data_IF_983997915073
#
_entry.id   IF_983997915073
#
_cell.length_a   1.000
_cell.length_b   1.000
_cell.length_c   1.000
_cell.angle_alpha   90.00
_cell.angle_beta   90.00
_cell.angle_gamma   90.00
#
_symmetry.space_group_name_H-M   'P 1'
#
loop_
_entity.id
_entity.type
_entity.pdbx_description
1 polymer ?
#
# COMPACT_ATOMS: atom_id res chain seq x y z
N UNK A 1 23.89 12.76 -31.97
CA UNK A 1 24.08 11.59 -31.12
C UNK A 1 23.10 12.23 -29.87
N UNK A 2 21.86 11.36 -30.17
CA UNK A 2 20.47 11.61 -28.99
C UNK A 2 20.84 11.72 -27.73
N UNK A 3 20.93 12.85 -26.98
CA UNK A 3 20.68 12.92 -25.59
C UNK A 3 20.13 12.14 -24.99
N UNK A 4 20.99 10.47 -24.03
CA UNK A 4 20.33 10.04 -23.95
C UNK A 4 19.51 10.07 -22.09
N UNK A 5 18.42 10.19 -22.44
CA UNK A 5 16.88 10.83 -21.83
C UNK A 5 17.35 9.76 -20.00
N UNK A 6 17.41 10.94 -18.95
CA UNK A 6 17.54 9.87 -17.60
C UNK A 6 16.49 8.73 -17.31
N UNK A 7 17.01 8.17 -16.49
CA UNK A 7 16.03 6.78 -15.95
C UNK A 7 14.78 7.79 -15.46
N UNK A 8 15.65 8.81 -14.59
CA UNK A 8 14.49 9.55 -13.54
C UNK A 8 13.63 10.16 -15.33
N UNK A 9 14.02 10.69 -16.06
CA UNK A 9 13.45 11.65 -17.05
C UNK A 9 12.36 10.65 -18.15
N UNK A 10 12.78 9.09 -18.11
CA UNK A 10 11.71 8.32 -18.53
C UNK A 10 10.83 7.85 -17.72
N UNK A 11 10.77 7.42 -16.40
CA UNK A 11 9.92 7.39 -15.11
C UNK A 11 8.84 8.80 -15.00
N UNK A 12 9.20 9.77 -14.84
CA UNK A 12 8.48 10.78 -15.02
C UNK A 12 7.76 10.74 -16.39
N UNK A 13 8.23 10.49 -17.34
CA UNK A 13 7.25 10.47 -18.77
C UNK A 13 6.20 9.43 -18.47
N UNK A 14 6.34 8.32 -18.18
CA UNK A 14 5.72 7.12 -17.61
C UNK A 14 4.64 7.70 -17.18
N UNK A 15 4.76 8.23 -15.74
CA UNK A 15 3.90 8.50 -14.71
C UNK A 15 3.03 9.67 -15.47
N UNK A 16 3.36 10.60 -16.30
CA UNK A 16 2.53 11.65 -16.29
C UNK A 16 1.54 10.73 -17.71
N UNK A 17 2.06 9.43 -18.08
CA UNK A 17 0.84 8.84 -18.62
C UNK A 17 -0.31 8.09 -18.19
N UNK A 18 -0.21 7.85 -17.46
CA UNK A 18 -0.98 6.38 -16.04
C UNK A 18 -1.92 8.29 -15.18
N UNK A 19 -1.60 9.24 -14.96
CA UNK A 19 -2.42 10.51 -14.68
C UNK A 19 -3.85 10.71 -15.73
N UNK A 20 -4.67 10.54 -15.17
CA UNK A 20 -6.01 10.42 -15.67
C UNK A 20 -6.22 12.21 -16.49
N UNK A 21 -6.89 12.27 -17.66
CA UNK A 21 -7.06 13.34 -18.18
C UNK A 21 -8.27 14.18 -17.39
N UNK A 22 -8.30 14.96 -16.72
CA UNK A 22 -9.48 15.91 -16.25
C UNK A 22 -10.79 15.90 -17.01
N UNK A 23 -11.96 15.98 -17.30
CA UNK A 23 -12.97 16.29 -18.37
C UNK A 23 -14.02 16.76 -17.27
N UNK A 24 -14.75 17.71 -18.26
CA UNK A 24 -15.75 18.13 -17.43
C UNK A 24 -17.04 17.00 -17.83
N UNK A 25 -16.96 16.28 -18.04
CA UNK A 25 -17.86 14.68 -18.52
C UNK A 25 -17.94 13.83 -17.25
N UNK A 26 -16.69 13.53 -16.83
CA UNK A 26 -16.95 12.78 -15.29
C UNK A 26 -17.34 13.28 -14.17
N UNK A 27 -18.40 12.15 -13.45
CA UNK A 27 -18.69 12.41 -12.20
C UNK A 27 -17.86 11.78 -10.84
N UNK A 28 -18.47 12.33 -10.16
CA UNK A 28 -17.75 12.17 -8.66
C UNK A 28 -17.84 10.91 -8.45
N UNK A 29 -15.87 10.48 -8.60
CA UNK A 29 -15.94 8.88 -8.31
C UNK A 29 -15.91 7.94 -9.35
N UNK A 30 -15.59 8.43 -10.49
CA UNK A 30 -14.81 8.06 -11.87
C UNK A 30 -13.16 7.84 -11.90
N UNK A 31 -12.53 8.84 -10.87
CA UNK A 31 -11.01 8.95 -10.81
C UNK A 31 -10.86 8.60 -10.20
N UNK A 32 -11.30 7.63 -9.13
CA UNK A 32 -10.37 6.98 -7.58
C UNK A 32 -11.59 6.68 -7.02
N UNK A 33 -11.82 5.67 -5.90
CA UNK A 33 -12.22 5.67 -4.99
C UNK A 33 -11.31 4.44 -3.98
N UNK A 34 -10.81 5.03 -3.37
CA UNK A 34 -9.38 4.57 -2.38
C UNK A 34 -10.03 4.02 -1.25
N UNK A 35 -9.86 2.72 -0.59
CA UNK A 35 -9.96 2.41 0.71
C UNK A 35 -8.61 2.59 1.48
N UNK A 36 -8.96 2.87 2.71
CA UNK A 36 -7.22 2.53 3.22
C UNK A 36 -7.94 1.68 4.91
N UNK A 37 -7.41 0.83 4.84
CA UNK A 37 -7.59 -0.23 5.60
C UNK A 37 -6.94 -0.71 6.87
N UNK A 38 -7.05 0.53 8.19
CA UNK A 38 -6.16 0.75 9.07
C UNK A 38 -6.40 1.84 10.51
N UNK A 39 -5.60 2.01 10.99
CA UNK A 39 -6.53 3.04 12.08
C UNK A 39 -6.52 2.15 13.32
N UNK A 40 -5.78 2.36 14.03
CA UNK A 40 -6.04 1.53 15.53
C UNK A 40 -6.20 2.95 16.35
N UNK A 41 -6.48 2.49 18.24
CA UNK A 41 -6.71 3.47 19.37
C UNK A 41 -5.27 4.11 19.42
N UNK A 42 -4.24 3.62 18.76
CA UNK A 42 -3.22 4.78 19.53
C UNK A 42 -2.52 5.31 17.97
N UNK A 43 -2.56 4.50 16.60
CA UNK A 43 -2.12 4.96 15.38
C UNK A 43 -3.55 5.46 14.57
N UNK A 44 -4.05 6.55 14.92
CA UNK A 44 -5.65 7.27 13.97
C UNK A 44 -4.42 8.41 13.07
N UNK A 45 -3.20 8.63 13.33
CA UNK A 45 -2.84 9.50 12.23
C UNK A 45 -2.32 9.48 10.44
N UNK A 46 -1.85 7.61 10.95
CA UNK A 46 -1.15 6.90 9.71
C UNK A 46 -2.22 6.89 8.60
N UNK A 47 -3.59 6.44 8.74
CA UNK A 47 -4.65 6.02 7.70
C UNK A 47 -4.98 7.65 7.50
N UNK A 48 -5.38 8.27 8.38
CA UNK A 48 -5.48 9.95 8.09
C UNK A 48 -4.49 10.47 7.03
N UNK A 49 -3.22 10.34 6.91
CA UNK A 49 -2.04 11.10 6.23
C UNK A 49 -1.71 10.39 4.79
N UNK A 50 -2.47 9.11 4.93
CA UNK A 50 -2.29 8.20 3.61
C UNK A 50 -3.35 8.91 3.02
N UNK A 51 -5.06 9.04 3.83
CA UNK A 51 -5.94 9.32 3.07
C UNK A 51 -5.80 10.51 2.34
N UNK A 52 -5.34 11.35 3.06
CA UNK A 52 -5.10 12.75 2.29
C UNK A 52 -3.86 12.99 1.06
N UNK A 53 -2.80 12.42 1.90
CA UNK A 53 -1.98 11.76 0.33
C UNK A 53 -2.97 10.98 -1.03
N UNK A 54 -4.11 10.42 -0.97
CA UNK A 54 -4.55 10.46 -2.09
C UNK A 54 -5.55 11.43 -2.61
N UNK A 55 -6.05 12.08 -1.73
CA UNK A 55 -6.43 13.07 -2.10
C UNK A 55 -5.61 14.26 -2.88
N UNK A 56 -4.84 14.75 -2.64
CA UNK A 56 -3.56 15.35 -3.11
C UNK A 56 -3.34 15.27 -4.43
N UNK A 57 -3.00 13.95 -4.36
CA UNK A 57 -2.75 13.42 -5.71
C UNK A 57 -3.93 12.63 -6.82
N UNK A 58 -4.73 13.19 -6.48
CA UNK A 58 -6.23 13.15 -7.54
C UNK A 58 -7.10 12.29 -7.14
N UNK A 59 -7.18 11.55 -5.88
CA UNK A 59 -8.52 10.42 -5.93
C UNK A 59 -9.60 11.25 -5.57
N UNK A 60 -10.74 10.91 -6.30
CA UNK A 60 -12.31 12.01 -6.06
C UNK A 60 -12.50 11.50 -4.78
N UNK A 61 -12.39 10.22 -3.90
CA UNK A 61 -13.02 9.70 -2.75
C UNK A 61 -12.10 8.42 -2.01
N UNK A 62 -12.26 9.20 -0.90
CA UNK A 62 -10.95 8.28 -0.15
C UNK A 62 -12.39 7.34 1.22
N UNK A 63 -11.72 6.69 1.31
CA UNK A 63 -12.75 5.68 2.78
C UNK A 63 -11.28 4.94 3.36
N UNK A 64 -12.18 5.23 5.09
CA UNK A 64 -11.15 4.93 5.85
C UNK A 64 -11.79 3.85 6.62
N UNK A 65 -11.66 2.34 6.84
CA UNK A 65 -11.89 1.80 7.39
C UNK A 65 -11.37 1.44 8.61
N UNK A 66 -11.63 1.87 9.72
CA UNK A 66 -10.55 2.03 11.55
C UNK A 66 -11.20 1.38 12.21
N UNK A 67 -10.81 1.06 13.24
CA UNK A 67 -11.47 0.90 14.61
C UNK A 67 -12.32 1.98 15.32
N UNK A 68 -13.49 1.35 15.97
CA UNK A 68 -14.31 2.14 16.40
C UNK A 68 -14.08 3.62 17.14
N UNK A 69 -12.73 3.32 18.12
CA UNK A 69 -11.82 4.38 18.78
C UNK A 69 -10.61 5.54 18.05
N UNK A 70 -10.30 4.96 16.72
CA UNK A 70 -10.01 5.47 16.01
C UNK A 70 -11.10 6.58 15.31
N UNK A 71 -12.01 6.09 15.44
CA UNK A 71 -13.00 7.20 13.94
C UNK A 71 -13.05 8.33 14.60
N UNK A 72 -13.24 8.95 16.00
CA UNK A 72 -14.02 9.99 16.60
C UNK A 72 -11.99 10.97 15.60
N UNK A 73 -10.82 10.30 16.20
CA UNK A 73 -10.08 11.37 15.81
C UNK A 73 -9.85 11.39 14.54
N UNK A 74 -10.44 10.42 13.74
CA UNK A 74 -9.70 10.62 12.06
C UNK A 74 -10.48 11.62 11.59
N UNK A 75 -12.20 11.46 11.97
CA UNK A 75 -12.97 12.61 11.31
C UNK A 75 -13.06 13.89 11.86
N UNK A 76 -12.16 14.06 13.20
CA UNK A 76 -11.44 15.85 13.48
C UNK A 76 -10.99 16.10 12.81
N UNK A 77 -9.59 15.59 11.72
CA UNK A 77 -8.85 16.28 11.56
C UNK A 77 -9.25 16.75 9.97
N UNK A 78 -10.19 16.40 9.40
CA UNK A 78 -10.65 16.60 8.14
C UNK A 78 -12.28 16.10 8.01
N UNK A 79 -13.62 16.48 7.41
CA UNK A 79 -14.45 16.03 7.05
C UNK A 79 -14.46 15.87 5.58
N UNK A 80 -13.19 15.55 4.72
CA UNK A 80 -13.46 15.23 3.90
C UNK A 80 -13.54 13.23 3.43
N UNK A 81 -12.22 12.60 4.44
CA UNK A 81 -12.95 11.38 3.95
C UNK A 81 -13.48 10.88 4.79
N UNK A 82 -14.52 9.36 4.09
CA UNK A 82 -15.85 8.71 4.64
C UNK A 82 -15.06 7.79 5.71
N UNK A 83 -15.10 7.60 6.48
CA UNK A 83 -15.02 7.41 7.66
C UNK A 83 -15.82 5.99 8.44
N UNK A 84 -15.10 5.15 8.25
CA UNK A 84 -16.11 3.50 8.23
C UNK A 84 -15.75 3.64 10.04
N UNK A 85 -15.91 3.41 10.96
CA UNK A 85 -15.33 3.08 12.61
C UNK A 85 -16.26 1.34 13.04
N UNK A 86 -15.55 0.38 11.76
CA UNK A 86 -16.41 -1.05 11.88
C UNK A 86 -15.37 -1.49 12.01
N UNK A 87 -13.98 -1.36 11.62
CA UNK A 87 -13.38 -2.63 11.43
C UNK A 87 -13.02 -4.08 12.54
N UNK A 88 -13.20 -3.60 13.41
CA UNK A 88 -13.08 -4.02 14.71
C UNK A 88 -15.16 -4.60 15.29
N UNK A 89 -15.66 -4.59 14.68
CA UNK A 89 -17.01 -4.58 14.51
C UNK A 89 -17.71 -6.67 14.31
N UNK A 90 -18.03 -7.18 15.25
CA UNK A 90 -18.31 -8.85 14.77
C UNK A 90 -18.67 -9.13 13.24
N UNK A 91 -19.65 -8.15 12.60
CA UNK A 91 -19.88 -8.47 11.17
C UNK A 91 -19.18 -7.40 10.62
N UNK A 92 -17.81 -6.92 10.60
CA UNK A 92 -17.09 -5.89 9.90
C UNK A 92 -17.14 -6.28 8.55
N UNK A 93 -17.00 -7.61 7.98
CA UNK A 93 -16.68 -7.75 6.71
C UNK A 93 -17.92 -7.46 6.02
N UNK A 94 -19.22 -8.04 6.76
CA UNK A 94 -20.64 -7.94 5.86
C UNK A 94 -20.36 -6.24 5.43
N UNK A 95 -20.42 -5.37 6.50
CA UNK A 95 -20.76 -4.08 6.55
C UNK A 95 -19.40 -3.51 5.16
N UNK A 96 -18.13 -3.67 5.32
CA UNK A 96 -16.78 -3.74 4.63
C UNK A 96 -17.49 -4.26 2.55
N UNK A 97 -17.87 -5.02 3.08
CA UNK A 97 -18.77 -5.71 1.57
C UNK A 97 -19.78 -5.02 0.72
N UNK A 98 -20.30 -4.10 1.15
CA UNK A 98 -21.48 -3.31 0.95
C UNK A 98 -20.32 -2.09 0.06
N UNK A 99 -19.53 -2.03 0.06
CA UNK A 99 -18.23 -0.55 -0.83
C UNK A 99 -17.66 -1.28 -1.40
N UNK A 100 -17.38 -2.57 -1.11
CA UNK A 100 -15.83 -3.13 -2.24
C UNK A 100 -16.64 -3.04 -3.59
N UNK A 101 -17.47 -3.19 -4.15
CA UNK A 101 -17.77 -3.20 -5.65
C UNK A 101 -17.06 -1.79 -6.41
N UNK A 102 -18.00 -0.78 -5.08
CA UNK A 102 -17.37 0.47 -5.62
C UNK A 102 -16.55 0.99 -5.49
N UNK A 103 -15.29 0.42 -4.47
CA UNK A 103 -13.69 1.14 -4.35
C UNK A 103 -12.87 0.82 -6.06
N UNK A 104 -11.93 0.76 -6.00
CA UNK A 104 -11.01 1.06 -7.00
C UNK A 104 -9.44 0.31 -6.51
N UNK A 105 -9.12 0.63 -5.14
CA UNK A 105 -7.91 0.06 -4.82
C UNK A 105 -7.42 0.12 -3.30
N UNK A 106 -7.27 -0.76 -2.33
CA UNK A 106 -7.48 -0.85 -0.97
C UNK A 106 -5.91 -0.90 -0.38
N UNK A 107 -5.73 -0.42 0.01
CA UNK A 107 -4.60 0.21 1.24
C UNK A 107 -4.69 -0.28 2.49
N UNK A 108 -3.78 -1.13 2.78
CA UNK A 108 -4.14 -2.00 4.15
C UNK A 108 -2.70 -1.93 5.02
N UNK A 109 -2.78 -1.00 6.09
CA UNK A 109 -1.67 -1.11 7.04
C UNK A 109 -1.15 0.04 7.96
N UNK A 110 -1.50 1.54 6.91
CA UNK A 110 -1.58 2.18 8.19
C UNK A 110 -2.11 2.43 9.08
N UNK A 111 -1.26 2.26 10.44
CA UNK A 111 -1.52 2.50 12.03
C UNK A 111 -2.66 1.22 11.92
N UNK A 112 -2.40 0.09 12.01
CA UNK A 112 -3.73 -1.20 11.24
C UNK A 112 -3.07 -2.03 12.97
N UNK A 113 -2.63 -1.62 13.56
CA UNK A 113 -2.01 -2.44 15.13
C UNK A 113 -1.87 -3.99 14.56
N UNK A 114 -1.61 -4.36 15.94
CA UNK A 114 -1.07 -6.18 15.81
C UNK A 114 -2.06 -6.83 16.49
N UNK A 115 -3.58 -6.19 16.81
CA UNK A 115 -4.90 -6.78 17.32
C UNK A 115 -4.95 -8.10 16.33
N UNK A 116 -5.14 -9.58 17.46
CA UNK A 116 -5.05 -10.54 16.50
C UNK A 116 -6.80 -10.72 16.03
N UNK A 117 -7.26 -9.98 16.59
CA UNK A 117 -9.41 -10.39 15.96
C UNK A 117 -9.09 -8.98 14.45
N UNK A 118 -8.12 -8.10 14.55
CA UNK A 118 -8.25 -7.17 13.93
C UNK A 118 -7.34 -8.14 12.17
N UNK A 119 -6.25 -8.65 12.59
CA UNK A 119 -5.94 -9.47 11.68
C UNK A 119 -6.80 -10.55 11.20
N UNK A 120 -7.26 -11.09 11.96
CA UNK A 120 -8.80 -12.22 11.32
C UNK A 120 -9.15 -11.34 10.03
N UNK A 121 -9.93 -10.26 10.71
CA UNK A 121 -10.60 -9.42 9.98
C UNK A 121 -9.92 -9.54 8.42
N UNK A 122 -8.87 -8.38 8.50
CA UNK A 122 -8.14 -8.35 7.41
C UNK A 122 -7.54 -9.28 6.68
N UNK A 123 -7.35 -10.44 7.33
CA UNK A 123 -7.14 -11.65 6.58
C UNK A 123 -8.28 -12.08 5.46
N UNK A 124 -9.60 -12.32 6.04
CA UNK A 124 -10.37 -12.92 5.44
C UNK A 124 -10.90 -11.80 4.22
N UNK A 125 -10.80 -10.02 4.71
CA UNK A 125 -10.75 -9.15 3.83
C UNK A 125 -10.35 -9.57 2.65
N UNK A 126 -8.35 -9.30 2.76
CA UNK A 126 -7.69 -9.76 1.66
C UNK A 126 -8.47 -11.04 0.58
N UNK A 127 -8.47 -12.25 1.63
CA UNK A 127 -9.23 -13.03 0.46
C UNK A 127 -10.91 -12.83 -0.16
N UNK A 128 -11.75 -11.70 -0.14
CA UNK A 128 -12.95 -11.53 -0.49
C UNK A 128 -11.89 -10.27 -1.73
N UNK A 129 -10.95 -10.04 -1.46
CA UNK A 129 -10.60 -8.73 -2.64
C UNK A 129 -9.84 -9.69 -3.77
N UNK A 130 -9.32 -10.58 -3.50
CA UNK A 130 -8.72 -11.83 -4.33
C UNK A 130 -9.66 -12.11 -4.92
N UNK A 131 -10.84 -13.09 -4.48
CA UNK A 131 -11.94 -13.09 -5.53
C UNK A 131 -12.04 -11.91 -6.29
N UNK A 132 -12.90 -10.61 -5.64
CA UNK A 132 -12.64 -9.83 -6.19
C UNK A 132 -12.42 -9.04 -7.49
N UNK A 133 -11.06 -9.76 -7.35
CA UNK A 133 -9.66 -9.24 -8.27
C UNK A 133 -9.02 -7.21 -7.77
N UNK A 134 -9.68 -6.97 -6.61
CA UNK A 134 -9.33 -5.91 -6.27
C UNK A 134 -7.67 -5.59 -6.15
N UNK A 135 -7.21 -4.71 -6.68
CA UNK A 135 -5.38 -4.28 -6.32
C UNK A 135 -5.27 -4.05 -5.13
N UNK A 136 -4.53 -4.85 -4.31
CA UNK A 136 -3.79 -4.35 -2.95
C UNK A 136 -2.72 -3.58 -2.86
N UNK A 137 -2.57 -2.37 -2.21
CA UNK A 137 -1.00 -2.28 -1.11
C UNK A 137 -1.36 -2.45 0.12
N UNK A 138 0.09 -2.83 0.36
CA UNK A 138 0.33 -3.45 1.36
C UNK A 138 1.38 -2.87 2.30
N UNK A 139 1.27 -2.07 3.12
CA UNK A 139 2.64 -1.29 4.22
C UNK A 139 1.97 -1.81 5.74
N UNK A 140 3.42 -1.41 6.17
CA UNK A 140 3.24 -1.14 7.45
C UNK A 140 2.95 -2.72 8.26
N UNK A 141 2.19 -2.69 9.18
CA UNK A 141 1.55 -3.65 10.01
C UNK A 141 0.83 -4.39 9.27
N UNK A 142 0.26 -4.35 7.84
CA UNK A 142 0.11 -4.95 6.69
C UNK A 142 0.85 -6.05 6.35
N UNK A 143 2.20 -5.92 6.49
CA UNK A 143 3.45 -6.26 5.81
C UNK A 143 3.70 -7.23 6.82
N UNK A 144 3.47 -6.62 8.26
CA UNK A 144 3.60 -7.47 9.40
C UNK A 144 2.53 -9.02 9.07
N UNK A 145 1.30 -8.77 8.95
CA UNK A 145 0.45 -9.83 8.87
C UNK A 145 0.36 -10.48 7.66
N UNK A 146 1.50 -10.31 6.64
CA UNK A 146 1.11 -10.99 5.49
C UNK A 146 2.41 -11.65 5.81
N UNK A 147 3.76 -11.25 6.42
CA UNK A 147 5.01 -12.14 6.99
C UNK A 147 4.73 -13.20 8.19
N UNK A 148 3.45 -13.39 8.63
CA UNK A 148 2.77 -14.07 9.37
C UNK A 148 2.15 -14.88 8.67
N UNK A 149 1.72 -14.99 7.56
CA UNK A 149 0.46 -15.40 6.65
C UNK A 149 0.76 -15.23 5.10
N UNK A 150 1.99 -15.73 4.36
CA UNK A 150 2.37 -15.67 3.23
C UNK A 150 1.03 -16.01 2.01
N UNK A 151 0.96 -17.15 2.46
CA UNK A 151 -0.19 -17.79 1.36
C UNK A 151 -1.08 -16.42 0.87
N UNK A 152 -1.57 -15.34 2.25
CA UNK A 152 -2.60 -14.19 1.65
C UNK A 152 -2.90 -13.99 0.69
N UNK A 153 -1.50 -13.81 0.50
CA UNK A 153 -1.16 -12.62 -1.10
C UNK A 153 -0.10 -13.60 -1.87
N UNK A 154 0.19 -15.00 -2.27
CA UNK A 154 0.88 -15.61 -3.22
C UNK A 154 0.26 -15.23 -4.39
N UNK A 155 0.56 -15.33 -5.57
CA UNK A 155 0.26 -15.18 -6.88
C UNK A 155 -1.50 -14.46 -6.56
N UNK A 156 -1.55 -13.13 -5.72
CA UNK A 156 -2.41 -11.89 -5.94
C UNK A 156 -2.47 -11.62 -7.25
N UNK A 157 -3.97 -11.00 -7.51
CA UNK A 157 -3.90 -10.82 -9.14
C UNK A 157 -3.47 -9.03 -8.86
N UNK A 158 -2.86 -8.28 -8.30
CA UNK A 158 -2.49 -7.58 -8.17
C UNK A 158 -2.50 -6.58 -7.27
N UNK A 159 -0.59 -6.66 -6.71
CA UNK A 159 -0.17 -6.37 -5.45
C UNK A 159 1.01 -5.11 -5.22
N UNK A 160 1.01 -4.46 -4.64
CA UNK A 160 2.08 -3.96 -4.33
C UNK A 160 2.68 -3.61 -2.67
N UNK A 161 3.59 -3.82 -2.33
CA UNK A 161 4.36 -4.13 -1.41
C UNK A 161 5.48 -2.92 -0.71
N UNK A 162 4.96 -2.24 0.18
CA UNK A 162 5.65 -1.28 0.28
C UNK A 162 6.92 -0.96 1.67
N UNK A 163 7.50 -2.22 1.53
CA UNK A 163 8.81 -2.56 2.72
C UNK A 163 9.38 -1.72 3.17
N UNK A 164 9.85 -1.29 4.32
CA UNK A 164 11.09 -0.63 4.69
C UNK A 164 12.56 -2.00 5.16
N UNK A 165 13.48 -1.40 5.26
CA UNK A 165 14.80 -2.25 5.39
C UNK A 165 14.18 -3.84 6.50
N UNK A 166 13.39 -3.12 7.65
CA UNK A 166 12.84 -3.83 8.76
C UNK A 166 11.87 -5.05 8.15
N UNK A 167 11.30 -4.52 7.31
CA UNK A 167 9.98 -5.41 6.79
C UNK A 167 10.22 -6.16 5.81
N UNK A 168 11.28 -5.87 4.87
CA UNK A 168 11.95 -6.32 3.57
C UNK A 168 12.47 -8.00 5.02
N UNK A 169 12.73 -7.86 5.48
CA UNK A 169 13.72 -8.98 6.23
C UNK A 169 13.35 -9.46 6.51
N UNK A 170 11.71 -9.31 7.54
CA UNK A 170 10.79 -10.12 7.92
C UNK A 170 10.30 -10.84 6.47
N UNK A 171 9.77 -10.55 5.40
CA UNK A 171 9.13 -10.87 3.98
C UNK A 171 10.29 -12.06 3.72
N UNK A 172 11.11 -11.76 3.96
CA UNK A 172 12.59 -12.98 3.44
C UNK A 172 12.70 -13.99 3.80
N UNK A 173 12.28 -13.59 5.39
CA UNK A 173 12.47 -15.24 6.42
C UNK A 173 11.03 -15.68 6.20
N UNK A 174 10.02 -14.91 5.44
CA UNK A 174 8.94 -15.19 5.59
C UNK A 174 8.67 -15.97 4.09
N UNK A 175 8.83 -15.87 3.16
CA UNK A 175 8.90 -16.55 2.20
C UNK A 175 10.02 -17.08 1.44
N UNK A 176 11.07 -16.86 1.72
CA UNK A 176 12.31 -18.06 1.44
C UNK A 176 12.42 -18.39 2.53
N UNK A 177 12.64 -18.60 3.89
CA UNK A 177 13.24 -18.95 4.74
C UNK A 177 14.70 -18.56 5.10
N UNK A 178 14.79 -17.50 4.56
CA UNK A 178 16.03 -17.01 5.13
C UNK A 178 16.46 -15.36 5.48
N UNK A 179 17.32 -15.72 6.24
CA UNK A 179 18.04 -14.50 7.48
C UNK A 179 18.44 -13.32 6.69
N UNK A 180 18.26 -12.12 6.83
CA UNK A 180 18.84 -11.22 5.74
C UNK A 180 18.80 -9.93 7.18
N UNK A 181 20.17 -9.29 7.36
CA UNK A 181 20.42 -8.58 8.11
C UNK A 181 19.44 -6.75 7.31
N UNK A 182 18.74 -5.87 8.49
CA UNK A 182 17.99 -4.92 7.32
C UNK A 182 19.20 -3.93 6.86
N UNK A 183 19.57 -3.50 5.89
CA UNK A 183 20.33 -2.51 4.96
C UNK A 183 19.74 -1.24 4.55
N UNK A 184 20.42 -0.54 4.88
CA UNK A 184 19.70 1.25 4.32
C UNK A 184 19.70 0.97 2.16
N UNK A 185 19.87 -0.24 1.60
CA UNK A 185 20.21 -0.20 0.58
C UNK A 185 20.32 -1.54 0.40
N UNK A 186 18.91 -2.18 -0.04
CA UNK A 186 18.55 -3.76 -0.15
C UNK A 186 19.55 -3.75 -2.04
N UNK A 187 19.93 -5.18 -2.17
CA UNK A 187 20.47 -5.84 -3.18
C UNK A 187 19.38 -5.69 -4.21
N UNK A 188 19.00 -5.26 -5.31
CA UNK A 188 18.38 -5.65 -6.64
C UNK A 188 18.11 -7.24 -6.76
N UNK A 189 18.84 -8.45 -6.32
CA UNK A 189 18.66 -9.87 -6.71
C UNK A 189 17.86 -10.50 -5.66
N UNK A 190 17.96 -9.75 -4.40
CA UNK A 190 17.44 -10.23 -3.03
C UNK A 190 16.07 -9.60 -3.37
N UNK A 191 15.28 -8.20 -3.69
CA UNK A 191 13.94 -8.00 -4.09
C UNK A 191 13.45 -8.91 -5.19
N UNK A 192 14.52 -9.08 -6.44
CA UNK A 192 13.70 -9.48 -7.23
C UNK A 192 13.17 -10.97 -7.11
N UNK A 193 14.29 -11.77 -6.13
CA UNK A 193 14.01 -13.21 -5.58
C UNK A 193 12.73 -13.14 -4.41
N UNK A 194 12.78 -12.34 -3.78
CA UNK A 194 11.46 -11.98 -3.23
C UNK A 194 10.15 -11.62 -3.89
N UNK A 195 10.46 -10.67 -5.46
CA UNK A 195 9.08 -10.97 -6.00
C UNK A 195 8.17 -12.47 -6.60
N UNK A 196 9.40 -12.48 -6.91
CA UNK A 196 9.46 -14.14 -7.65
C UNK A 196 8.71 -15.29 -6.92
N UNK A 197 8.78 -15.27 -5.85
CA UNK A 197 8.52 -15.88 -4.50
C UNK A 197 7.20 -16.11 -4.32
N UNK A 198 6.92 -14.63 -4.25
CA UNK A 198 5.24 -14.13 -4.35
C UNK A 198 4.13 -14.25 -5.37
N UNK A 199 5.02 -14.40 -6.51
CA UNK A 199 3.97 -14.31 -7.86
C UNK A 199 4.17 -12.95 -8.67
N UNK A 200 3.78 -13.38 -9.89
CA UNK A 200 3.86 -12.54 -10.89
C UNK A 200 3.51 -11.26 -11.48
N UNK A 201 2.57 -11.17 -10.31
CA UNK A 201 1.81 -9.44 -10.70
C UNK A 201 1.88 -8.68 -9.58
N UNK A 202 3.10 -9.05 -8.29
CA UNK A 202 3.61 -8.13 -7.23
C UNK A 202 4.66 -7.32 -8.03
N UNK A 203 4.32 -6.27 -7.00
CA UNK A 203 5.08 -5.38 -7.36
C UNK A 203 6.22 -5.04 -5.84
N UNK A 204 7.02 -4.77 -5.86
CA UNK A 204 8.32 -4.25 -4.31
C UNK A 204 8.46 -2.63 -4.70
N UNK A 205 7.81 -2.19 -4.07
CA UNK A 205 8.78 -0.99 -3.44
C UNK A 205 9.43 -0.93 -2.43
N UNK A 206 10.60 -1.30 -2.55
CA UNK A 206 11.46 -1.30 -1.11
C UNK A 206 12.34 -0.02 -0.83
N UNK A 207 11.77 1.07 0.47
CA UNK A 207 11.71 2.03 1.00
C UNK A 207 13.21 1.63 1.64
N UNK A 208 14.25 3.51 1.46
CA UNK A 208 15.51 3.01 1.39
C UNK A 208 16.44 4.30 1.71
N UNK A 209 17.69 4.11 1.95
CA UNK A 209 18.51 5.56 1.26
C UNK A 209 18.19 5.67 -0.49
N UNK A 210 18.02 4.94 -1.07
CA UNK A 210 17.30 4.64 -2.30
C UNK A 210 16.04 3.99 -2.95
N UNK A 211 15.35 4.07 -3.37
CA UNK A 211 13.91 3.91 -3.63
C UNK A 211 14.08 2.61 -4.57
N UNK A 212 13.94 1.48 -3.95
CA UNK A 212 13.79 0.63 -5.61
C UNK A 212 12.66 -0.17 -5.51
N UNK A 213 12.28 -0.22 -6.87
CA UNK A 213 10.77 -1.04 -7.53
C UNK A 213 11.53 -2.03 -8.27
N UNK A 214 10.65 -3.39 -7.90
CA UNK A 214 10.77 -4.13 -8.78
C UNK A 214 9.46 -4.85 -9.29
N UNK A 215 8.99 -5.78 -10.23
CA UNK A 215 8.01 -6.44 -10.52
C UNK A 215 8.08 -7.53 -10.12
N UNK A 216 7.14 -9.06 -10.50
CA UNK A 216 7.48 -10.16 -10.43
C UNK A 216 7.36 -10.50 -12.12
N UNK A 217 7.73 -10.37 -12.36
CA UNK A 217 7.99 -10.48 -14.31
C UNK A 217 9.05 -11.05 -14.46
N UNK A 218 9.91 -11.86 -14.52
CA UNK A 218 10.97 -12.28 -15.82
C UNK A 218 11.54 -11.41 -16.74
N UNK A 219 12.77 -10.41 -16.16
CA UNK A 219 13.72 -9.70 -17.53
C UNK A 219 13.16 -8.26 -17.58
N UNK A 220 12.20 -8.33 -16.34
CA UNK A 220 11.96 -6.25 -15.97
C UNK A 220 13.03 -5.75 -15.79
N UNK A 221 13.58 -4.71 -16.13
CA UNK A 221 14.96 -3.74 -15.13
C UNK A 221 13.83 -3.00 -13.93
N UNK A 222 14.78 -3.33 -13.34
CA UNK A 222 14.72 -2.71 -11.72
C UNK A 222 14.98 -1.29 -11.86
N UNK A 223 13.82 -0.51 -11.34
CA UNK A 223 13.67 1.32 -11.22
C UNK A 223 14.87 1.50 -9.91
N UNK A 224 15.61 2.49 -9.93
CA UNK A 224 15.24 2.83 -8.83
C UNK A 224 15.46 4.21 -8.87
N UNK A 225 14.81 5.47 -8.06
CA UNK A 225 14.37 6.71 -7.34
C UNK A 225 16.02 7.09 -7.20
N UNK A 226 16.56 7.99 -8.06
CA UNK A 226 17.83 8.68 -7.54
C UNK A 226 17.20 9.82 -6.98
N UNK A 227 16.26 10.93 -7.50
CA UNK A 227 15.86 12.23 -6.64
C UNK A 227 16.22 11.91 -5.41
N UNK A 228 16.78 13.22 -4.68
CA UNK A 228 16.95 13.67 -3.32
C UNK A 228 15.64 13.72 -2.84
N UNK A 229 15.30 12.88 -1.45
CA UNK A 229 14.16 13.20 -0.49
C UNK A 229 14.87 14.01 0.47
N UNK A 230 13.81 13.79 1.48
CA UNK A 230 13.98 14.93 2.78
C UNK A 230 15.09 13.87 3.34
N UNK A 231 16.15 14.75 4.04
CA UNK A 231 16.79 13.65 4.89
C UNK A 231 16.11 13.45 6.10
N UNK A 232 14.75 14.42 6.62
CA UNK A 232 14.49 14.12 7.78
C UNK A 232 13.52 12.61 7.93
N UNK A 233 13.74 11.93 9.16
CA UNK A 233 12.99 10.57 9.23
C UNK A 233 11.22 10.95 10.28
N UNK A 234 10.40 11.87 9.80
CA UNK A 234 9.50 12.15 10.20
C UNK A 234 8.52 11.01 10.31
N UNK A 235 7.66 10.77 11.68
CA UNK A 235 6.95 9.96 11.65
C UNK A 235 5.66 10.26 10.42
N UNK A 236 4.83 9.21 9.73
CA UNK A 236 3.98 9.73 8.69
C UNK A 236 4.55 9.79 7.08
N UNK A 237 6.12 9.87 6.67
CA UNK A 237 6.26 9.84 5.47
C UNK A 237 6.15 8.45 4.95
N UNK A 238 6.27 6.94 5.40
CA UNK A 238 5.56 6.19 4.70
C UNK A 238 4.03 6.02 4.28
N UNK A 239 3.36 6.92 5.04
CA UNK A 239 1.82 6.87 4.76
C UNK A 239 1.52 7.76 3.63
N UNK A 240 2.53 8.81 4.07
CA UNK A 240 2.31 9.70 2.59
C UNK A 240 2.30 9.03 1.00
N UNK A 241 3.48 8.43 1.57
CA UNK A 241 3.89 7.47 -0.44
C UNK A 241 2.73 6.58 -0.67
N UNK A 242 1.98 5.76 0.54
CA UNK A 242 0.95 4.57 0.78
C UNK A 242 -0.03 4.99 -0.61
N UNK A 243 -0.21 6.03 0.15
CA UNK A 243 -1.47 6.67 -0.26
C UNK A 243 -1.56 7.80 -1.32
#
# INVERSE_FOLDING_TARGET
>A
MSAQISLDERMLKSVRRIVPSLSTTKYKGQDGRIAIVGGSTEYTGAPFSAGMSAFRTGADLVHIFCTKDAGGPIKSFSPDPIVHPILDHHDAIRQIKLWLDRLHVILIGPGLGRDEKIFKTVSELIGICRDLKKPLIIDADGLYLISQKPELVKDYPGLILTPNAMEFSRLMKAFLDRTVQPVPVVKISELKHLADSIGKNVVILNKGAKDTIVDGHKGTEALCCAISGSGRRCGGQGDLLAG
#
